data_IF_474454439960
#
_entry.id   IF_474454439960
#
_cell.length_a   1.000
_cell.length_b   1.000
_cell.length_c   1.000
_cell.angle_alpha   90.00
_cell.angle_beta   90.00
_cell.angle_gamma   90.00
#
_symmetry.space_group_name_H-M   'P 1'
#
loop_
_entity.id
_entity.type
_entity.pdbx_description
1 polymer ?
#
# COMPACT_ATOMS: atom_id res chain seq x y z
N UNK A 1 -11.01 -0.18 8.68
CA UNK A 1 -9.31 -0.20 8.92
C UNK A 1 -9.64 0.68 10.00
N UNK A 2 -8.63 1.13 11.09
CA UNK A 2 -8.65 2.10 11.95
C UNK A 2 -7.25 2.57 11.89
N UNK A 3 -7.09 3.92 12.47
CA UNK A 3 -5.35 4.54 12.92
C UNK A 3 -5.31 3.29 13.67
N UNK A 4 -3.76 2.92 13.58
CA UNK A 4 -3.12 2.11 14.46
C UNK A 4 -3.18 0.29 14.07
N UNK A 5 -4.07 0.37 13.13
CA UNK A 5 -3.94 -1.26 12.45
C UNK A 5 -2.92 -1.26 11.34
N UNK A 6 -2.83 -2.90 11.85
CA UNK A 6 -1.25 -3.03 11.30
C UNK A 6 -1.96 -4.33 9.82
N UNK A 7 -1.06 -3.88 9.16
CA UNK A 7 -0.93 -5.16 7.84
C UNK A 7 0.42 -5.78 7.73
N UNK A 8 0.87 -6.77 8.43
CA UNK A 8 2.58 -7.64 8.08
C UNK A 8 2.39 -7.82 6.57
N UNK A 9 3.16 -7.58 6.00
CA UNK A 9 4.00 -8.67 5.01
C UNK A 9 3.16 -7.98 3.38
N UNK A 10 2.63 -6.59 3.82
CA UNK A 10 2.10 -5.65 2.68
C UNK A 10 3.61 -4.79 1.83
N UNK A 11 4.26 -4.74 2.75
CA UNK A 11 5.80 -4.19 2.44
C UNK A 11 6.80 -4.48 1.67
N UNK A 12 7.28 -4.73 0.77
CA UNK A 12 8.31 -5.50 0.05
C UNK A 12 9.81 -4.50 0.13
N UNK A 13 10.75 -5.09 -0.65
CA UNK A 13 12.05 -4.51 -0.68
C UNK A 13 11.96 -3.05 -2.04
N UNK A 14 10.51 -3.07 -2.69
CA UNK A 14 10.33 -2.03 -3.68
C UNK A 14 9.01 -1.06 -2.82
N UNK A 15 9.58 -0.09 -2.39
CA UNK A 15 8.64 0.97 -1.48
C UNK A 15 8.74 2.20 -2.49
N UNK A 16 7.97 3.37 -1.67
CA UNK A 16 8.52 4.67 -1.93
C UNK A 16 8.60 5.16 -0.37
N UNK A 17 9.55 5.75 -0.27
CA UNK A 17 10.04 6.18 1.16
C UNK A 17 8.84 7.77 2.29
N UNK A 18 9.51 8.83 1.92
CA UNK A 18 8.89 10.19 2.39
C UNK A 18 8.03 10.55 1.23
N UNK A 19 6.76 11.14 1.74
CA UNK A 19 5.69 11.62 0.92
C UNK A 19 6.28 13.24 0.49
N UNK A 20 5.95 13.41 -0.94
CA UNK A 20 6.42 14.24 -1.39
C UNK A 20 6.16 15.39 -1.16
N UNK A 21 6.15 16.70 -1.02
CA UNK A 21 5.74 17.93 -0.98
C UNK A 21 4.60 18.22 -1.85
N UNK A 22 3.64 18.26 -2.03
CA UNK A 22 2.12 18.27 -2.69
C UNK A 22 1.19 18.90 -1.98
N UNK A 23 0.46 20.42 -2.23
CA UNK A 23 -0.50 20.63 -1.53
C UNK A 23 -1.52 19.82 -1.36
N UNK A 24 -2.46 19.11 -0.47
CA UNK A 24 -3.41 18.55 -0.60
C UNK A 24 -3.01 16.79 -0.53
N UNK A 25 -1.66 16.57 -0.51
CA UNK A 25 -1.51 15.08 -0.08
C UNK A 25 -1.90 14.78 1.44
N UNK A 26 -2.31 13.21 1.77
CA UNK A 26 -2.37 12.89 2.62
C UNK A 26 -1.70 11.73 2.73
N UNK A 27 -1.06 11.05 3.80
CA UNK A 27 -0.53 10.15 3.86
C UNK A 27 -1.62 8.60 4.49
N UNK A 28 -1.91 8.14 3.93
CA UNK A 28 -3.12 6.98 4.25
C UNK A 28 -2.22 5.94 4.96
N UNK A 29 -1.04 5.60 4.77
CA UNK A 29 -0.46 4.63 5.60
C UNK A 29 1.11 4.53 5.07
N UNK A 30 1.87 4.52 6.67
CA UNK A 30 3.26 4.08 6.49
C UNK A 30 3.70 3.25 7.74
N UNK A 31 4.70 3.04 7.43
CA UNK A 31 5.95 1.77 8.29
C UNK A 31 7.23 1.83 8.17
N UNK A 32 7.84 1.20 9.03
CA UNK A 32 9.26 0.68 8.67
C UNK A 32 9.87 -0.32 7.90
N UNK A 33 10.52 -0.52 7.10
CA UNK A 33 10.81 -2.05 6.36
C UNK A 33 12.44 -2.08 6.66
N UNK A 34 12.78 -3.22 7.22
CA UNK A 34 13.99 -3.51 7.94
C UNK A 34 14.40 -4.61 6.66
N UNK A 35 15.70 -4.41 6.35
CA UNK A 35 16.83 -5.25 5.81
C UNK A 35 18.16 -5.71 6.80
N UNK A 36 17.88 -6.98 6.93
CA UNK A 36 19.06 -7.92 7.69
C UNK A 36 19.25 -7.17 9.22
N UNK A 37 17.97 -6.90 9.89
CA UNK A 37 17.53 -6.22 10.87
C UNK A 37 18.28 -4.80 11.49
N UNK A 38 19.18 -4.58 10.65
CA UNK A 38 20.32 -3.31 11.49
C UNK A 38 19.47 -1.65 10.11
N UNK A 39 19.12 -2.29 9.18
CA UNK A 39 18.54 -0.65 8.23
C UNK A 39 17.75 -0.74 8.46
N UNK A 40 17.11 0.16 8.16
CA UNK A 40 15.60 0.83 8.12
C UNK A 40 15.20 1.41 6.91
N UNK A 41 13.61 1.20 6.64
CA UNK A 41 13.47 2.13 5.34
C UNK A 41 12.35 2.70 5.76
N UNK A 42 11.82 4.14 5.45
CA UNK A 42 10.24 4.46 5.45
C UNK A 42 9.41 4.09 4.39
N UNK A 43 8.28 3.44 4.50
CA UNK A 43 6.75 3.67 3.58
C UNK A 43 6.00 4.23 3.94
N UNK A 44 5.56 5.25 2.45
CA UNK A 44 4.55 5.95 3.11
C UNK A 44 3.60 5.85 1.50
N UNK A 45 1.99 5.20 1.68
CA UNK A 45 1.46 5.19 0.89
C UNK A 45 0.42 6.64 1.08
N UNK A 46 -0.07 7.36 -0.30
CA UNK A 46 0.02 8.98 -0.44
C UNK A 46 -1.79 8.68 -1.40
N UNK A 47 -2.40 9.74 -1.09
CA UNK A 47 -3.33 9.94 -2.16
C UNK A 47 -3.36 11.94 -1.76
N UNK A 48 -3.38 11.75 -3.20
CA UNK A 48 -3.62 13.70 -3.75
C UNK A 48 -4.77 13.95 -4.38
N UNK A 49 -5.58 14.67 -4.15
CA UNK A 49 -6.84 15.21 -4.79
C UNK A 49 -6.52 15.91 -5.90
N UNK A 50 -7.33 15.73 -6.73
CA UNK A 50 -6.83 16.33 -8.45
C UNK A 50 -7.82 17.57 -8.54
N UNK A 51 -8.14 18.81 -9.27
CA UNK A 51 -9.17 19.61 -9.15
C UNK A 51 -10.71 19.45 -10.22
N UNK A 52 -10.28 18.29 -10.65
CA UNK A 52 -11.87 17.69 -11.30
C UNK A 52 -12.53 16.56 -10.02
N UNK A 53 -12.55 16.82 -8.73
CA UNK A 53 -13.27 15.79 -7.85
C UNK A 53 -11.96 13.74 -8.36
N UNK A 54 -11.21 14.36 -9.27
CA UNK A 54 -10.29 12.63 -9.40
C UNK A 54 -9.51 13.17 -8.37
N UNK A 55 -8.76 12.42 -7.90
CA UNK A 55 -7.65 11.69 -7.45
C UNK A 55 -6.09 10.97 -8.12
N UNK A 56 -4.86 10.99 -7.14
CA UNK A 56 -4.23 10.07 -7.54
C UNK A 56 -3.70 9.37 -6.22
N UNK A 57 -3.79 7.97 -6.12
CA UNK A 57 -3.77 6.81 -4.94
C UNK A 57 -2.30 6.34 -5.47
N UNK A 58 -1.33 6.52 -4.27
CA UNK A 58 0.22 5.85 -4.34
C UNK A 58 0.40 4.74 -3.72
N UNK A 59 -0.10 3.17 -3.64
CA UNK A 59 0.23 2.16 -2.93
C UNK A 59 1.63 2.28 -2.11
N UNK A 60 2.51 2.38 -3.27
CA UNK A 60 4.00 2.82 -2.50
C UNK A 60 4.58 1.24 -2.45
N UNK A 61 3.70 0.46 -2.48
CA UNK A 61 4.42 -0.84 -2.08
C UNK A 61 4.33 -1.93 -3.83
N UNK A 62 4.95 -2.92 -4.22
CA UNK A 62 4.54 -3.68 -5.01
C UNK A 62 4.05 -4.77 -5.01
N UNK A 63 3.77 -4.93 -3.45
CA UNK A 63 3.15 -6.06 -3.09
C UNK A 63 1.33 -5.91 -2.63
N UNK A 64 1.14 -4.81 -3.03
CA UNK A 64 -0.56 -4.70 -3.15
C UNK A 64 -1.31 -5.07 -3.75
N UNK A 65 -0.99 -5.59 -5.12
CA UNK A 65 -1.87 -6.59 -5.62
C UNK A 65 -2.55 -7.84 -4.84
N UNK A 66 -1.04 -8.09 -4.15
CA UNK A 66 -0.88 -9.59 -3.14
C UNK A 66 -1.58 -9.89 -2.07
N UNK A 67 -2.15 -8.67 -1.62
CA UNK A 67 -3.54 -8.39 -0.63
C UNK A 67 -4.12 -8.38 -1.01
N UNK A 68 -5.08 -7.74 -2.02
CA UNK A 68 -6.18 -8.31 -2.77
C UNK A 68 -6.57 -9.70 -3.01
N UNK A 69 -5.73 -10.26 -3.60
CA UNK A 69 -6.27 -11.73 -4.09
C UNK A 69 -5.04 -12.33 -4.18
N UNK A 70 -5.51 -13.72 -4.11
CA UNK A 70 -4.27 -15.14 -4.69
C UNK A 70 -4.99 -16.01 -5.10
N UNK A 71 -4.95 -16.17 -6.18
CA UNK A 71 -6.21 -17.18 -7.32
C UNK A 71 -5.71 -18.40 -6.72
N UNK A 72 -6.17 -19.79 -6.66
CA UNK A 72 -5.76 -20.84 -6.45
C UNK A 72 -4.55 -21.04 -7.63
N UNK A 73 -3.45 -21.68 -6.99
CA UNK A 73 -2.30 -22.44 -8.22
C UNK A 73 -1.16 -20.95 -8.17
N UNK A 74 -1.96 -19.54 -7.89
CA UNK A 74 -0.65 -18.55 -7.22
C UNK A 74 -0.14 -18.89 -6.39
N UNK A 75 1.45 -19.07 -6.85
CA UNK A 75 2.69 -18.45 -5.85
C UNK A 75 3.01 -17.24 -6.11
N UNK A 76 2.98 -16.37 -4.76
CA UNK A 76 3.75 -15.58 -4.67
C UNK A 76 4.68 -15.65 -4.62
N UNK A 77 5.16 -14.31 -5.31
CA UNK A 77 6.73 -14.31 -6.12
C UNK A 77 7.76 -13.89 -4.60
N UNK A 78 9.17 -14.78 -4.65
CA UNK A 78 9.95 -14.38 -3.15
C UNK A 78 11.12 -13.62 -3.99
N UNK A 79 11.31 -12.47 -3.86
CA UNK A 79 12.02 -11.49 -3.74
C UNK A 79 13.15 -10.96 -2.56
N UNK A 80 14.21 -10.80 -3.07
CA UNK A 80 15.15 -10.26 -1.96
C UNK A 80 15.11 -10.39 -0.55
N UNK A 81 14.26 -11.65 -0.25
CA UNK A 81 14.41 -12.48 1.31
C UNK A 81 12.83 -11.95 1.33
N UNK A 82 11.60 -11.28 0.72
CA UNK A 82 10.46 -10.76 0.85
C UNK A 82 9.22 -11.65 0.35
N UNK A 83 8.75 -11.75 1.12
CA UNK A 83 7.04 -12.88 0.29
C UNK A 83 5.53 -12.05 1.14
N UNK A 84 5.00 -11.61 0.30
CA UNK A 84 3.55 -10.94 0.43
C UNK A 84 2.99 -12.07 1.35
N UNK A 85 2.24 -11.41 2.57
CA UNK A 85 1.20 -12.13 2.91
C UNK A 85 0.25 -12.15 2.67
N UNK A 86 -0.33 -12.21 1.84
CA UNK A 86 -1.37 -13.11 0.77
C UNK A 86 -2.93 -12.03 1.07
N UNK A 87 -3.44 -12.28 0.76
CA UNK A 87 -5.05 -11.09 0.74
C UNK A 87 -5.25 -10.97 2.24
N UNK A 88 -5.76 -9.63 2.00
CA UNK A 88 -5.83 -9.03 3.38
C UNK A 88 -7.80 -8.02 3.35
N UNK A 89 -8.31 -8.07 4.21
CA UNK A 89 -9.52 -7.55 4.45
C UNK A 89 -9.68 -6.14 3.97
N UNK A 90 -8.28 -6.02 4.72
CA UNK A 90 -8.44 -4.05 5.30
C UNK A 90 -7.60 -3.66 3.53
N UNK A 91 -6.98 -4.10 2.83
CA UNK A 91 -6.36 -3.91 1.66
C UNK A 91 -7.23 -3.64 0.65
N UNK A 92 -8.12 -5.07 0.63
CA UNK A 92 -9.56 -5.14 -0.29
C UNK A 92 -10.24 -3.88 -0.20
N UNK A 93 -10.70 -3.38 1.63
CA UNK A 93 -11.71 -2.78 1.74
C UNK A 93 -11.13 -0.87 1.46
N UNK A 94 -9.60 -0.78 0.98
CA UNK A 94 -9.31 0.60 1.05
C UNK A 94 -9.43 0.32 -0.52
N UNK A 95 -9.42 -0.15 -1.54
CA UNK A 95 -9.39 -0.74 -2.89
C UNK A 95 -10.55 -0.74 -3.30
N UNK A 96 -11.62 -0.65 -2.38
CA UNK A 96 -13.00 -0.54 -2.88
C UNK A 96 -13.48 0.36 -2.73
N UNK A 97 -12.79 0.91 -1.42
CA UNK A 97 -13.47 2.52 -1.61
C UNK A 97 -12.72 3.35 -2.19
N UNK A 98 -11.35 3.10 -2.93
CA UNK A 98 -11.03 4.18 -3.87
C UNK A 98 -11.77 3.99 -5.52
N UNK A 99 -11.68 2.97 -5.52
CA UNK A 99 -12.95 2.44 -6.45
C UNK A 99 -14.01 2.88 -6.63
N UNK A 100 -14.88 2.87 -5.24
CA UNK A 100 -16.21 3.77 -5.46
C UNK A 100 -15.98 5.41 -5.51
N UNK A 101 -15.22 5.84 -5.22
CA UNK A 101 -14.77 7.38 -5.44
C UNK A 101 -14.71 7.74 -6.45
N UNK A 102 -13.84 7.34 -7.12
CA UNK A 102 -13.65 7.06 -8.47
C UNK A 102 -14.70 7.19 -9.25
N UNK A 103 -16.01 6.24 -8.70
CA UNK A 103 -17.10 6.15 -9.63
C UNK A 103 -18.22 7.68 -9.03
N UNK A 104 -18.05 8.37 -8.36
CA UNK A 104 -18.43 9.13 -7.76
C UNK A 104 -19.15 8.66 -6.37
N UNK A 105 -19.23 7.75 -5.90
CA UNK A 105 -20.26 7.26 -5.00
C UNK A 105 -19.42 7.39 -3.40
#
# INVERSE_FOLDING_TARGET
MKQGDRIPGLVGWEHHGAPAKIPGLEVVAEGLVWSGGVTSSRYTATIVPGPKNNFVFNAATIFWAQGLASPPGHMPPWSHWARPAGPDPRVQRITENLLRRALGG
#
